data_IF_408251887662
#
_entry.id   IF_408251887662
#
_cell.length_a   1.000
_cell.length_b   1.000
_cell.length_c   1.000
_cell.angle_alpha   90.00
_cell.angle_beta   90.00
_cell.angle_gamma   90.00
#
_symmetry.space_group_name_H-M   'P 1'
#
loop_
_entity.id
_entity.type
_entity.pdbx_description
1 polymer ?
#
# COMPACT_ATOMS: atom_id res chain seq x y z
N UNK A 1 15.81 -22.95 -8.78
CA UNK A 1 15.32 -22.70 -10.06
C UNK A 1 13.84 -22.19 -10.31
N UNK A 2 13.35 -22.91 -9.19
CA UNK A 2 11.82 -22.83 -8.72
C UNK A 2 11.10 -21.04 -8.47
N UNK A 3 11.95 -20.48 -8.27
CA UNK A 3 11.77 -19.06 -7.62
C UNK A 3 12.35 -18.07 -8.83
N UNK A 4 12.84 -17.78 -9.88
CA UNK A 4 12.82 -16.88 -10.96
C UNK A 4 11.63 -17.25 -11.61
N UNK A 5 10.88 -18.50 -11.39
CA UNK A 5 9.42 -18.29 -12.32
C UNK A 5 8.77 -17.29 -11.58
N UNK A 6 8.51 -17.12 -10.52
CA UNK A 6 7.10 -15.97 -9.83
C UNK A 6 7.70 -14.58 -9.48
N UNK A 7 9.32 -14.23 -9.75
CA UNK A 7 9.78 -13.24 -9.68
C UNK A 7 8.91 -11.77 -10.04
N UNK A 8 8.03 -12.02 -10.97
CA UNK A 8 7.73 -10.79 -11.69
C UNK A 8 6.39 -10.41 -10.80
N UNK A 9 5.42 -11.96 -10.09
CA UNK A 9 4.34 -12.00 -9.35
C UNK A 9 4.48 -11.80 -8.18
N UNK A 10 5.51 -12.14 -7.22
CA UNK A 10 5.67 -12.64 -5.76
C UNK A 10 5.64 -11.08 -5.36
N UNK A 11 5.34 -10.39 -3.89
CA UNK A 11 5.32 -9.72 -2.99
C UNK A 11 6.92 -9.01 -2.65
N UNK A 12 7.31 -7.98 -3.22
CA UNK A 12 8.53 -7.28 -2.59
C UNK A 12 9.01 -7.91 -1.54
N UNK A 13 10.43 -8.25 -1.68
CA UNK A 13 11.26 -8.94 -0.20
C UNK A 13 11.61 -7.03 0.60
N UNK A 14 12.45 -6.82 1.56
CA UNK A 14 12.99 -6.16 1.82
C UNK A 14 14.04 -4.91 1.47
N UNK A 15 14.73 -5.97 0.95
CA UNK A 15 16.07 -5.21 0.12
C UNK A 15 15.42 -4.52 -1.33
N UNK A 16 14.30 -5.19 -2.10
CA UNK A 16 13.92 -4.05 -2.89
C UNK A 16 13.16 -3.06 -2.41
N UNK A 17 12.32 -2.66 -1.74
CA UNK A 17 11.67 -1.73 -1.05
C UNK A 17 12.43 -0.29 -1.53
N UNK A 18 13.96 -0.36 -0.97
CA UNK A 18 14.50 1.38 -1.86
C UNK A 18 14.10 1.70 -3.05
N UNK A 19 14.42 0.92 -3.69
CA UNK A 19 14.71 0.86 -5.61
C UNK A 19 12.92 1.23 -5.50
N UNK A 20 12.42 -0.08 -5.32
CA UNK A 20 11.16 0.61 -5.70
C UNK A 20 10.35 1.63 -5.12
N UNK A 21 10.58 2.17 -4.34
CA UNK A 21 10.32 3.55 -3.52
C UNK A 21 11.20 5.06 -4.67
N UNK A 22 11.62 4.42 -4.79
CA UNK A 22 13.02 5.63 -5.81
C UNK A 22 11.96 5.80 -7.05
N UNK A 23 11.54 4.22 -7.52
CA UNK A 23 11.28 4.35 -8.94
C UNK A 23 9.76 4.60 -8.88
N UNK A 24 8.76 4.65 -8.12
CA UNK A 24 7.52 5.29 -7.73
C UNK A 24 7.62 6.84 -7.48
N UNK A 25 8.98 7.54 -6.98
CA UNK A 25 9.28 8.96 -6.65
C UNK A 25 9.61 9.50 -8.27
N UNK A 26 10.06 8.95 -8.79
CA UNK A 26 10.18 9.27 -10.25
C UNK A 26 9.37 9.94 -10.92
N UNK A 27 7.89 8.66 -10.84
CA UNK A 27 6.55 8.96 -11.71
C UNK A 27 5.61 10.00 -11.47
N UNK A 28 5.90 10.86 -12.49
CA UNK A 28 5.14 12.34 -12.14
C UNK A 28 3.50 11.92 -12.36
N UNK A 29 3.01 10.53 -12.57
CA UNK A 29 1.83 10.82 -12.66
C UNK A 29 1.65 10.13 -11.37
N UNK A 30 2.15 9.62 -10.17
CA UNK A 30 2.09 9.06 -9.11
C UNK A 30 2.13 10.66 -8.26
N UNK A 31 2.45 11.46 -8.37
CA UNK A 31 3.19 12.44 -7.86
C UNK A 31 2.13 13.74 -7.71
N UNK A 32 1.30 13.63 -9.12
CA UNK A 32 0.26 14.12 -9.48
C UNK A 32 -0.67 13.67 -9.07
N UNK A 33 -1.24 12.49 -8.84
CA UNK A 33 -2.15 11.83 -8.33
C UNK A 33 -2.31 12.15 -6.83
N UNK A 34 -1.59 12.36 -5.81
CA UNK A 34 -1.27 12.50 -4.64
C UNK A 34 -1.31 13.91 -4.51
N UNK A 35 -0.68 15.24 -5.08
CA UNK A 35 -1.33 16.04 -4.75
C UNK A 35 -2.62 16.44 -5.16
N UNK A 36 -3.40 16.13 -6.22
CA UNK A 36 -5.00 15.91 -6.47
C UNK A 36 -5.99 15.77 -5.48
N UNK A 37 -5.32 14.69 -4.54
CA UNK A 37 -6.02 13.99 -3.90
C UNK A 37 -5.94 14.46 -2.01
N UNK A 38 -4.51 15.64 -2.10
CA UNK A 38 -3.87 15.98 -0.78
C UNK A 38 -4.18 17.91 -0.57
N UNK A 39 -4.62 18.08 -1.91
CA UNK A 39 -4.66 19.55 -2.21
C UNK A 39 -5.88 19.54 -3.82
N UNK A 40 -6.99 19.03 -3.50
CA UNK A 40 -7.93 19.43 -4.81
C UNK A 40 -8.07 20.47 -5.00
N UNK A 41 -7.62 21.66 -4.53
CA UNK A 41 -7.82 22.99 -4.75
C UNK A 41 -6.67 23.90 -5.80
N UNK A 42 -5.93 22.92 -5.72
CA UNK A 42 -4.25 23.53 -6.04
C UNK A 42 -4.04 24.25 -7.95
N UNK A 43 -3.78 25.29 -7.55
CA UNK A 43 -3.87 26.17 -9.07
C UNK A 43 -2.73 25.75 -9.50
N UNK A 44 -3.12 25.74 -10.91
CA UNK A 44 -2.09 24.65 -11.86
C UNK A 44 -0.36 25.27 -12.18
N UNK A 45 -0.30 26.71 -11.74
CA UNK A 45 1.38 27.20 -12.00
C UNK A 45 1.78 27.02 -10.53
N UNK A 46 0.95 26.23 -9.33
CA UNK A 46 1.64 25.90 -8.44
C UNK A 46 1.87 24.22 -7.96
N UNK A 47 1.43 23.49 -9.39
CA UNK A 47 1.62 22.14 -9.22
C UNK A 47 3.15 21.72 -9.51
N UNK A 48 3.89 22.16 -10.20
CA UNK A 48 5.16 21.94 -10.40
C UNK A 48 6.38 22.38 -9.29
N UNK A 49 6.19 23.32 -8.88
CA UNK A 49 6.81 23.48 -7.37
C UNK A 49 6.14 23.10 -6.03
N UNK A 50 5.08 22.86 -5.84
CA UNK A 50 4.33 21.56 -4.82
C UNK A 50 4.93 20.32 -5.71
N UNK A 51 4.89 19.68 -6.95
CA UNK A 51 5.36 18.48 -7.16
C UNK A 51 6.45 18.28 -6.72
N UNK A 52 7.83 19.00 -6.76
CA UNK A 52 8.95 19.13 -6.52
C UNK A 52 8.96 18.86 -5.09
N UNK A 53 8.40 20.06 -4.17
CA UNK A 53 8.27 19.38 -2.73
C UNK A 53 7.59 18.15 -1.74
N UNK A 54 6.35 18.00 -2.69
CA UNK A 54 6.00 16.69 -2.42
C UNK A 54 6.65 15.50 -2.85
N UNK A 55 7.86 15.23 -3.69
CA UNK A 55 8.92 14.51 -3.86
C UNK A 55 9.87 14.23 -3.07
N UNK A 56 10.21 15.69 -2.99
CA UNK A 56 11.53 15.73 -1.86
C UNK A 56 10.62 15.24 -0.36
N UNK A 57 9.54 15.71 0.27
CA UNK A 57 8.90 15.38 1.43
C UNK A 57 8.85 13.90 1.47
N UNK A 58 8.42 13.15 0.57
CA UNK A 58 8.37 11.61 0.79
C UNK A 58 9.31 11.20 0.59
N UNK A 59 10.38 11.69 -0.09
CA UNK A 59 12.03 11.03 -0.07
C UNK A 59 12.53 10.94 1.07
N UNK A 60 11.87 11.87 1.74
CA UNK A 60 12.70 12.13 2.98
C UNK A 60 12.49 11.32 4.01
N UNK A 61 10.80 11.04 4.06
CA UNK A 61 10.03 9.79 4.63
C UNK A 61 10.07 8.82 4.52
N UNK A 62 10.33 8.52 3.21
CA UNK A 62 10.70 7.35 2.60
C UNK A 62 12.06 6.26 2.93
N UNK A 63 12.87 7.70 2.67
CA UNK A 63 14.24 7.33 3.21
C UNK A 63 14.66 6.33 4.38
N UNK A 64 14.22 6.67 5.05
CA UNK A 64 14.30 5.70 6.05
C UNK A 64 13.18 4.13 6.43
N UNK A 65 12.77 3.77 5.41
CA UNK A 65 12.00 2.80 5.19
C UNK A 65 12.65 1.64 4.25
N UNK A 66 13.15 0.53 5.27
CA UNK A 66 14.01 -0.06 4.80
C UNK A 66 13.10 -1.40 4.44
N UNK A 67 11.92 -1.83 4.96
CA UNK A 67 11.65 -3.17 4.73
C UNK A 67 9.86 -2.89 4.42
N UNK A 68 9.65 -3.98 3.84
CA UNK A 68 7.85 -3.90 3.63
C UNK A 68 6.77 -3.63 4.97
N UNK A 69 7.52 -4.05 6.42
CA UNK A 69 6.48 -3.73 7.11
C UNK A 69 6.76 -2.53 7.52
N UNK A 70 7.72 -1.55 7.47
CA UNK A 70 8.06 -0.29 7.50
C UNK A 70 6.88 0.30 6.96
N UNK A 71 6.83 0.14 5.34
CA UNK A 71 5.74 0.75 4.70
C UNK A 71 4.36 0.70 4.67
N UNK A 72 3.95 -0.74 5.12
CA UNK A 72 2.49 -1.04 5.65
C UNK A 72 2.25 -0.17 7.01
N UNK A 73 3.52 -0.26 7.80
CA UNK A 73 2.60 0.42 9.43
C UNK A 73 2.45 2.43 8.64
N UNK A 74 2.95 2.63 7.96
CA UNK A 74 3.02 3.97 6.94
C UNK A 74 1.75 4.08 6.27
N UNK A 75 1.62 3.43 6.04
CA UNK A 75 0.38 3.29 5.01
C UNK A 75 -0.86 2.94 5.98
N UNK A 76 -1.13 2.16 7.03
CA UNK A 76 -1.91 1.60 8.29
C UNK A 76 -2.38 3.94 8.58
N UNK A 77 -1.64 4.35 8.65
CA UNK A 77 -1.98 6.21 9.39
C UNK A 77 -2.47 6.62 8.08
N UNK A 78 -2.46 5.85 6.81
CA UNK A 78 -3.55 6.47 5.53
C UNK A 78 -4.88 5.84 5.65
N UNK A 79 -4.45 4.35 5.66
CA UNK A 79 -5.97 3.59 5.85
C UNK A 79 -6.81 4.42 7.45
N UNK A 80 -6.22 4.58 8.25
CA UNK A 80 -7.04 5.15 9.32
C UNK A 80 -7.63 6.67 9.08
N UNK A 81 -6.61 7.37 8.35
CA UNK A 81 -7.03 8.34 7.89
C UNK A 81 -8.74 8.78 7.11
N UNK A 82 -8.62 7.52 6.42
CA UNK A 82 -9.33 7.24 5.60
C UNK A 82 -10.94 6.70 6.35
N UNK A 83 -10.51 6.04 7.01
CA UNK A 83 -12.03 5.29 7.90
C UNK A 83 -12.36 6.62 8.46
N UNK A 84 -11.45 7.19 9.26
CA UNK A 84 -12.27 8.91 9.90
C UNK A 84 -12.77 9.85 9.19
N UNK A 85 -12.09 9.86 7.52
CA UNK A 85 -12.73 11.12 7.01
C UNK A 85 -14.03 10.75 6.16
N UNK A 86 -14.43 9.12 5.57
CA UNK A 86 -14.98 8.36 4.39
C UNK A 86 -16.20 7.29 5.49
N UNK A 87 -15.88 6.90 6.03
CA UNK A 87 -16.44 5.91 6.98
C UNK A 87 -17.48 6.70 8.73
N UNK A 88 -18.85 6.05 8.44
CA UNK A 88 -19.41 7.16 9.61
C UNK A 88 -19.05 5.79 10.66
N UNK A 89 -19.18 4.63 10.58
CA UNK A 89 -18.45 3.58 11.33
C UNK A 89 -17.86 2.31 10.94
N UNK A 90 -16.63 1.92 11.69
CA UNK A 90 -15.58 0.96 11.15
C UNK A 90 -15.80 0.07 12.30
N UNK A 91 -16.21 -1.31 12.37
CA UNK A 91 -16.02 -1.88 13.07
C UNK A 91 -15.34 -3.71 12.87
N UNK A 92 -14.65 -4.40 13.84
CA UNK A 92 -14.17 -5.52 13.09
C UNK A 92 -14.61 -6.46 14.67
N UNK A 93 -14.86 -7.90 14.40
CA UNK A 93 -14.55 -8.90 15.59
C UNK A 93 -14.54 -10.52 15.02
N UNK A 94 -13.86 -11.18 15.93
CA UNK A 94 -13.38 -12.34 15.57
C UNK A 94 -12.03 -12.52 15.95
N UNK A 95 -11.09 -11.49 16.39
CA UNK A 95 -9.81 -11.12 15.95
C UNK A 95 -9.28 -12.61 17.62
N UNK A 96 -9.76 -12.30 18.30
CA UNK A 96 -9.45 -13.56 19.60
C UNK A 96 -9.54 -14.74 19.05
N UNK A 97 -10.29 -15.47 18.13
CA UNK A 97 -10.20 -16.93 16.72
C UNK A 97 -8.41 -16.76 16.55
N UNK A 98 -8.04 -15.89 16.03
CA UNK A 98 -6.70 -15.60 15.85
C UNK A 98 -5.51 -15.75 16.59
N UNK A 99 -4.25 -16.77 16.11
CA UNK A 99 -3.18 -16.84 16.50
C UNK A 99 -2.06 -16.76 16.10
N UNK A 100 -0.79 -15.84 16.96
CA UNK A 100 0.05 -15.22 16.40
C UNK A 100 1.19 -16.28 15.78
N UNK A 101 1.21 -16.54 14.31
CA UNK A 101 2.28 -17.46 14.23
C UNK A 101 1.38 -18.41 13.22
N UNK A 102 0.39 -18.85 13.99
CA UNK A 102 -0.56 -19.59 13.01
C UNK A 102 -0.89 -19.21 11.54
N UNK A 103 -0.87 -19.83 10.03
CA UNK A 103 -1.19 -19.12 8.89
C UNK A 103 -2.53 -19.30 8.88
N UNK A 104 -3.12 -18.37 8.46
CA UNK A 104 -4.70 -18.49 7.74
C UNK A 104 -5.06 -17.82 6.53
N UNK A 105 -6.02 -18.48 5.81
CA UNK A 105 -6.85 -17.81 4.59
C UNK A 105 -8.11 -17.46 5.06
N UNK A 106 -7.99 -16.42 4.64
CA UNK A 106 -9.08 -15.25 4.56
C UNK A 106 -9.67 -15.18 3.26
N UNK A 107 -11.26 -15.30 3.54
CA UNK A 107 -12.22 -15.20 2.03
C UNK A 107 -12.73 -14.80 2.51
N UNK A 108 -13.12 -13.24 1.43
CA UNK A 108 -13.93 -12.21 2.02
C UNK A 108 -14.79 -12.14 0.04
N UNK A 109 -15.92 -11.30 0.44
CA UNK A 109 -16.54 -10.69 -0.80
C UNK A 109 -15.60 -9.59 -1.49
N UNK A 110 -16.11 -9.61 -2.77
CA UNK A 110 -15.22 -9.11 -3.59
C UNK A 110 -16.34 -7.42 -3.64
N UNK A 111 -16.08 -6.43 -3.16
CA UNK A 111 -16.67 -5.11 -3.20
C UNK A 111 -15.46 -4.13 -4.16
N UNK A 112 -14.42 -4.24 -3.45
CA UNK A 112 -13.41 -3.06 -3.65
C UNK A 112 -12.17 -3.86 -3.58
N UNK A 113 -11.24 -4.50 -4.72
CA UNK A 113 -10.23 -4.84 -4.40
C UNK A 113 -8.78 -4.00 -3.37
N UNK A 114 -9.12 -3.38 -3.53
CA UNK A 114 -8.07 -2.54 -3.50
C UNK A 114 -8.31 -1.97 -1.27
N UNK A 115 -9.47 -1.54 -0.96
CA UNK A 115 -9.62 -1.15 0.00
C UNK A 115 -9.93 -2.48 1.02
N UNK A 116 -10.47 -3.39 0.56
CA UNK A 116 -10.79 -4.57 1.20
C UNK A 116 -9.55 -5.39 1.92
N UNK A 117 -8.84 -5.23 1.42
CA UNK A 117 -7.59 -5.50 1.44
C UNK A 117 -6.99 -4.61 2.49
N UNK A 118 -6.84 -3.55 2.25
CA UNK A 118 -6.45 -2.52 3.32
C UNK A 118 -6.57 -2.31 4.62
N UNK A 119 -8.31 -2.50 4.89
CA UNK A 119 -9.10 -2.43 5.85
C UNK A 119 -8.92 -3.95 6.42
N UNK A 120 -8.30 -4.94 6.14
CA UNK A 120 -8.16 -6.28 6.51
C UNK A 120 -6.77 -6.41 6.93
N UNK A 121 -5.61 -5.60 6.51
CA UNK A 121 -4.41 -5.41 7.06
C UNK A 121 -4.38 -4.73 7.77
N UNK A 122 -4.80 -3.67 8.10
CA UNK A 122 -5.53 -2.78 9.52
C UNK A 122 -5.83 -3.00 10.31
N UNK A 123 -6.59 -4.01 10.19
CA UNK A 123 -7.17 -5.29 11.95
C UNK A 123 -6.09 -5.88 12.04
N UNK A 124 -5.47 -6.51 11.49
CA UNK A 124 -4.32 -6.97 11.62
C UNK A 124 -3.69 -6.62 12.29
N UNK A 125 -3.26 -5.56 11.35
CA UNK A 125 -2.02 -4.89 12.13
C UNK A 125 -2.23 -4.61 13.83
N UNK A 126 -3.57 -3.72 14.03
CA UNK A 126 -3.82 -3.56 14.99
C UNK A 126 -3.88 -4.47 16.19
N UNK A 127 -4.59 -5.71 15.89
CA UNK A 127 -4.30 -6.91 16.47
C UNK A 127 -3.36 -7.55 16.78
N UNK A 128 -2.28 -6.84 16.15
CA UNK A 128 -0.72 -7.37 16.45
C UNK A 128 -0.25 -8.46 15.48
N UNK A 129 -1.07 -8.65 14.84
CA UNK A 129 -1.35 -9.85 13.50
C UNK A 129 -0.08 -9.50 12.67
N UNK A 130 0.43 -10.37 11.93
CA UNK A 130 1.25 -10.31 10.43
C UNK A 130 0.20 -9.83 9.52
N UNK A 131 0.18 -9.05 8.19
CA UNK A 131 -0.45 -8.77 7.23
C UNK A 131 -0.73 -9.68 6.79
N UNK A 132 -1.99 -9.91 6.08
CA UNK A 132 -1.91 -11.24 4.67
C UNK A 132 -1.29 -10.42 3.43
N UNK A 133 -1.54 -11.42 2.75
CA UNK A 133 -0.57 -11.51 1.62
C UNK A 133 -2.00 -11.70 0.31
N UNK A 134 -1.67 -10.88 -0.47
CA UNK A 134 -3.35 -10.44 -1.15
C UNK A 134 -3.31 -11.30 -2.49
N UNK A 135 -4.31 -12.01 -2.67
CA UNK A 135 -4.32 -12.76 -3.54
C UNK A 135 -5.10 -11.67 -4.96
N UNK A 136 -4.52 -11.01 -6.25
CA UNK A 136 -5.09 -10.12 -7.27
C UNK A 136 -5.16 -10.63 -8.66
N UNK A 137 -6.01 -9.82 -9.39
CA UNK A 137 -5.88 -10.01 -10.66
C UNK A 137 -5.13 -9.62 -11.43
N UNK A 138 -4.94 -10.11 -13.01
CA UNK A 138 -3.92 -9.32 -14.03
C UNK A 138 -4.00 -8.30 -14.44
N UNK A 139 -5.63 -7.85 -13.84
CA UNK A 139 -5.95 -6.98 -14.56
C UNK A 139 -5.36 -5.62 -14.12
N UNK A 140 -4.98 -5.21 -12.78
CA UNK A 140 -4.53 -4.18 -12.40
C UNK A 140 -2.71 -4.08 -12.23
N UNK A 141 -2.18 -5.25 -12.75
CA UNK A 141 -1.02 -5.23 -13.43
C UNK A 141 -0.21 -4.36 -14.81
N UNK A 142 -1.33 -4.56 -15.52
CA UNK A 142 -1.37 -2.73 -16.64
C UNK A 142 -0.53 -1.87 -16.42
N UNK A 143 -0.30 -1.55 -15.59
CA UNK A 143 0.09 -0.02 -14.91
C UNK A 143 1.09 -0.33 -14.01
N UNK A 144 2.74 0.03 -14.35
CA UNK A 144 3.73 -0.64 -13.65
C UNK A 144 3.33 0.05 -11.82
N UNK A 145 3.03 1.27 -11.84
CA UNK A 145 3.32 2.36 -10.83
C UNK A 145 1.82 1.33 -9.80
N UNK A 146 0.67 1.06 -10.27
CA UNK A 146 -0.24 0.09 -9.37
C UNK A 146 0.35 -1.36 -9.08
N UNK A 147 0.97 -2.07 -10.10
CA UNK A 147 2.09 -3.31 -10.05
C UNK A 147 2.73 -2.90 -8.46
N UNK A 148 3.36 -1.64 -8.44
CA UNK A 148 4.80 -1.59 -7.27
C UNK A 148 4.20 -1.43 -6.48
N UNK A 149 2.71 -0.68 -6.08
CA UNK A 149 2.01 -0.56 -4.47
C UNK A 149 1.50 -1.60 -4.27
N UNK A 150 0.91 -2.05 -5.14
CA UNK A 150 0.25 -3.62 -4.57
C UNK A 150 1.63 -4.85 -4.40
N UNK A 151 2.36 -4.53 -4.53
CA UNK A 151 3.44 -5.82 -4.80
C UNK A 151 4.57 -5.55 -3.21
N UNK A 152 4.20 -3.94 -3.16
CA UNK A 152 4.76 -3.72 -1.66
C UNK A 152 3.58 -3.61 -0.47
N UNK A 153 2.77 -3.79 -0.95
CA UNK A 153 1.04 -4.24 0.39
C UNK A 153 0.83 -5.91 0.22
N UNK A 154 2.19 -6.64 -0.05
CA UNK A 154 2.06 -7.99 -0.14
C UNK A 154 1.26 -8.37 -1.26
N UNK A 155 0.44 -7.96 -2.20
CA UNK A 155 -0.02 -8.29 -3.21
C UNK A 155 0.60 -9.55 -3.92
N UNK A 156 0.39 -10.72 -4.48
CA UNK A 156 0.74 -11.64 -5.86
C UNK A 156 -0.89 -12.09 -6.74
N UNK A 157 0.18 -12.44 -8.00
CA UNK A 157 -0.82 -12.95 -8.74
C UNK A 157 -0.33 -14.33 -8.87
#
# INVERSE_FOLDING_TARGET
MAMQQFESIRPYQDHEVPAVIERLLQSDALIHAIIHVQFPLVPRYLEKPLARYVRHRIHKNLKEISTVAEFQDRMRGFVQSTIEKSMTEFTFSGEQNLQQGVPYVFISNHRDITLDSALLNYTLIDAGLDTAEIAIGDNLLSNPLVSDLLRLNKSFV
#
